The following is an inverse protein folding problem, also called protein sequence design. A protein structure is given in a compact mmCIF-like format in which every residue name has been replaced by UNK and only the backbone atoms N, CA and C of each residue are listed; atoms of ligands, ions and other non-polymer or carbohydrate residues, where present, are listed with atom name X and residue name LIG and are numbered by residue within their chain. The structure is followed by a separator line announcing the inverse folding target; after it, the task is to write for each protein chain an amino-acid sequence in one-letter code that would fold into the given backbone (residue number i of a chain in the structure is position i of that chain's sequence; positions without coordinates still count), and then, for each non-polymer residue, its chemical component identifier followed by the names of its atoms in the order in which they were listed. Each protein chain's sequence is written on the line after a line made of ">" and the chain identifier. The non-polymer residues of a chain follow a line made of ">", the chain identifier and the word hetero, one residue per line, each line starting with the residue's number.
data_IF_423294247855
#
_entry.id   IF_423294247855
#
_cell.length_a   1.000
_cell.length_b   1.000
_cell.length_c   1.000
_cell.angle_alpha   90.00
_cell.angle_beta   90.00
_cell.angle_gamma   90.00
#
_symmetry.space_group_name_H-M   'P 1'
#
loop_
_entity.id
_entity.type
_entity.pdbx_description
1 polymer ?
#
# COMPACT_ATOMS: atom_id res chain seq x y z
N UNK A 1 5.26 14.61 5.64
CA UNK A 1 6.64 13.72 5.38
C UNK A 1 6.98 13.56 6.71
N UNK A 2 7.45 12.15 5.83
CA UNK A 2 8.15 11.35 7.53
C UNK A 2 9.02 12.11 7.88
N UNK A 3 9.80 12.69 9.00
CA UNK A 3 11.24 12.56 9.56
C UNK A 3 12.04 11.39 9.19
N UNK A 4 12.96 11.40 8.24
CA UNK A 4 13.74 10.40 8.07
C UNK A 4 13.72 9.62 6.72
N UNK A 5 12.08 9.38 6.45
CA UNK A 5 11.50 9.30 5.03
C UNK A 5 12.72 9.40 3.37
N UNK A 6 13.64 8.73 3.01
CA UNK A 6 14.07 8.69 1.59
C UNK A 6 12.50 9.15 0.58
N UNK A 7 11.55 8.75 0.79
CA UNK A 7 10.50 8.94 0.09
C UNK A 7 9.80 10.19 0.15
N UNK A 8 9.83 11.24 -0.89
CA UNK A 8 8.71 12.23 -1.02
C UNK A 8 7.37 11.90 -1.19
N UNK A 9 6.73 12.39 -1.01
CA UNK A 9 4.91 12.05 -1.12
C UNK A 9 4.99 11.87 -2.60
N UNK A 10 5.37 12.40 -3.31
CA UNK A 10 5.34 12.21 -5.21
C UNK A 10 5.81 10.89 -5.01
N UNK A 11 6.89 10.53 -4.87
CA UNK A 11 7.40 8.93 -5.14
C UNK A 11 6.56 8.12 -4.53
N UNK A 12 6.13 8.05 -3.07
CA UNK A 12 5.12 7.36 -2.62
C UNK A 12 3.67 7.11 -3.01
N UNK A 13 3.20 8.47 -3.35
CA UNK A 13 2.30 8.09 -4.65
C UNK A 13 2.64 7.06 -6.02
N UNK A 14 3.34 7.43 -6.42
CA UNK A 14 3.99 6.60 -7.81
C UNK A 14 3.73 5.66 -7.29
N UNK A 15 4.63 4.87 -6.43
CA UNK A 15 5.37 3.77 -6.09
C UNK A 15 3.64 2.92 -5.45
N UNK A 16 2.93 3.70 -4.73
CA UNK A 16 1.36 3.08 -4.33
C UNK A 16 0.31 2.51 -5.79
N UNK A 17 0.46 3.69 -6.60
CA UNK A 17 -0.25 3.60 -7.59
C UNK A 17 0.54 2.42 -7.96
N UNK A 18 1.31 2.28 -8.71
CA UNK A 18 1.95 1.10 -9.42
C UNK A 18 1.46 -0.08 -8.76
N UNK A 19 1.48 -0.30 -7.34
CA UNK A 19 1.72 -1.48 -6.27
C UNK A 19 -0.05 -1.89 -6.60
N UNK A 20 -1.01 -0.99 -6.05
CA UNK A 20 -2.42 -0.95 -6.01
C UNK A 20 -3.24 -0.96 -6.86
N UNK A 21 -2.85 0.46 -8.01
CA UNK A 21 -3.93 0.70 -8.85
C UNK A 21 -3.70 -0.17 -10.31
N UNK A 22 -1.99 -0.03 -10.48
CA UNK A 22 -1.51 -0.53 -11.99
C UNK A 22 -1.28 -1.91 -11.44
N UNK A 23 -1.53 -3.11 -10.61
CA UNK A 23 -1.41 -4.09 -10.50
C UNK A 23 0.21 -4.55 -10.24
N UNK A 24 1.22 -3.73 -10.34
CA UNK A 24 2.99 -4.04 -10.53
C UNK A 24 3.32 -4.68 -9.25
N UNK A 25 4.09 -5.83 -9.05
CA UNK A 25 4.60 -6.97 -8.04
C UNK A 25 5.87 -5.86 -7.76
N UNK A 26 6.32 -5.19 -6.37
CA UNK A 26 7.38 -4.54 -6.03
C UNK A 26 8.58 -4.84 -7.00
N UNK A 27 8.86 -6.17 -6.70
CA UNK A 27 10.06 -6.55 -7.81
C UNK A 27 9.63 -5.79 -8.85
N UNK A 28 8.68 -5.44 -9.65
CA UNK A 28 8.77 -4.62 -11.40
C UNK A 28 9.16 -3.01 -10.86
N UNK A 29 8.50 -2.76 -9.55
CA UNK A 29 8.50 -1.39 -8.89
C UNK A 29 10.05 -1.09 -8.59
N UNK A 30 10.62 -2.10 -7.84
CA UNK A 30 12.45 -1.45 -7.45
C UNK A 30 12.87 -1.18 -9.03
N UNK A 31 12.66 -2.30 -10.24
CA UNK A 31 13.40 -2.40 -10.91
C UNK A 31 13.37 -1.63 -11.92
N UNK A 32 11.92 -0.73 -12.34
CA UNK A 32 11.39 0.47 -12.71
C UNK A 32 12.77 1.81 -11.77
N UNK A 33 12.22 2.28 -10.88
CA UNK A 33 13.31 3.05 -9.43
C UNK A 33 14.28 2.84 -10.09
N UNK A 34 14.91 1.57 -10.43
CA UNK A 34 16.47 1.71 -10.67
C UNK A 34 16.83 1.96 -12.08
N UNK A 35 16.10 1.73 -13.38
CA UNK A 35 16.81 2.38 -14.23
C UNK A 35 16.43 3.64 -14.52
N UNK A 36 15.65 4.86 -13.40
CA UNK A 36 15.35 5.74 -13.21
C UNK A 36 16.64 6.31 -12.15
N UNK A 37 17.58 5.63 -12.20
CA UNK A 37 18.95 6.10 -11.20
C UNK A 37 18.93 6.05 -9.68
N UNK A 38 17.66 5.61 -9.04
CA UNK A 38 17.07 5.29 -7.64
C UNK A 38 17.61 4.26 -7.42
N UNK A 39 18.52 4.33 -6.24
CA UNK A 39 19.03 2.96 -5.82
C UNK A 39 18.53 3.14 -4.48
N UNK A 40 17.31 1.82 -4.13
CA UNK A 40 17.03 2.10 -2.89
C UNK A 40 17.02 0.59 -3.11
N UNK A 41 17.11 -0.04 -1.68
CA UNK A 41 16.80 -1.34 -0.68
C UNK A 41 15.42 -2.15 -1.12
N UNK A 42 15.47 -2.86 -2.08
CA UNK A 42 14.39 -3.79 -1.71
C UNK A 42 13.08 -3.76 -0.60
N UNK A 43 13.71 -4.10 0.68
CA UNK A 43 13.16 -4.01 2.14
C UNK A 43 12.80 -2.77 2.20
N UNK A 44 13.58 -1.60 1.83
CA UNK A 44 13.16 -0.50 2.38
C UNK A 44 11.53 -0.09 0.86
N UNK A 45 11.74 -0.40 0.24
CA UNK A 45 10.49 -0.19 -0.56
C UNK A 45 9.38 -0.99 -0.45
N UNK A 46 9.36 -1.97 -0.08
CA UNK A 46 8.54 -3.13 0.77
C UNK A 46 8.08 -2.27 1.98
N UNK A 47 8.65 -2.08 2.83
CA UNK A 47 8.08 -1.22 4.09
C UNK A 47 7.59 0.07 4.20
N UNK A 48 7.41 0.93 3.03
CA UNK A 48 6.72 2.31 2.70
C UNK A 48 5.49 2.20 2.78
N UNK A 49 4.65 1.23 2.15
CA UNK A 49 3.26 1.31 2.34
C UNK A 49 2.68 0.71 3.79
N UNK A 50 3.60 -0.26 4.14
CA UNK A 50 3.21 -0.43 5.91
C UNK A 50 3.40 0.76 6.64
N UNK A 51 4.34 1.44 6.84
CA UNK A 51 4.28 3.04 7.39
C UNK A 51 3.74 4.06 7.20
N UNK A 52 3.25 4.02 5.73
CA UNK A 52 2.17 4.73 5.14
C UNK A 52 1.06 4.63 5.92
N UNK A 53 0.71 3.31 5.98
CA UNK A 53 -0.65 2.61 6.61
C UNK A 53 -0.73 3.07 8.15
N UNK A 54 -0.05 3.01 8.56
CA UNK A 54 0.61 2.87 10.36
C UNK A 54 -0.10 4.60 10.78
N UNK A 55 0.30 5.58 9.88
CA UNK A 55 -0.03 6.93 10.06
C UNK A 55 -1.67 6.90 9.17
N UNK A 56 -1.78 6.66 8.20
CA UNK A 56 -2.93 6.80 7.92
C UNK A 56 -4.27 5.94 8.94
N UNK A 57 -3.69 4.69 9.81
CA UNK A 57 -4.63 4.26 10.34
C UNK A 57 -5.88 5.34 11.28
N UNK A 58 -5.35 6.73 11.76
CA UNK A 58 -6.28 7.24 12.35
C UNK A 58 -7.54 7.57 11.80
N UNK A 59 -7.21 7.84 10.26
CA UNK A 59 -8.66 8.30 9.55
C UNK A 59 -9.26 7.01 9.11
N UNK A 60 -8.96 5.28 9.40
CA UNK A 60 -9.55 4.76 9.28
C UNK A 60 -11.19 4.88 10.08
N UNK A 61 -10.65 4.84 11.15
CA UNK A 61 -11.63 5.71 12.19
C UNK A 61 -12.89 6.43 11.90
N UNK A 62 -12.29 7.41 11.02
CA UNK A 62 -12.77 8.61 10.77
C UNK A 62 -13.95 8.47 9.51
N UNK A 63 -13.37 7.21 8.74
CA UNK A 63 -14.26 6.77 7.85
C UNK A 63 -15.46 5.35 8.28
N UNK A 64 -15.02 4.96 9.33
CA UNK A 64 -16.41 4.26 9.42
C UNK A 64 -16.91 5.61 10.08
N UNK A 65 -17.22 6.41 11.04
CA UNK A 65 -17.84 7.28 11.66
C UNK A 65 -19.18 7.65 10.34
N UNK A 66 -18.11 8.27 9.31
CA UNK A 66 -18.70 8.95 8.12
C UNK A 66 -19.60 7.26 7.22
N UNK A 67 -19.20 6.62 7.23
CA UNK A 67 -20.07 5.23 6.75
C UNK A 67 -21.04 4.78 7.62
N UNK A 68 -21.00 5.37 8.77
CA UNK A 68 -22.01 4.82 9.69
C UNK A 68 -23.45 5.54 9.38
N UNK A 69 -23.13 6.29 8.82
CA UNK A 69 -24.73 7.28 8.06
C UNK A 69 -25.38 7.18 6.97
N UNK A 70 -24.15 5.92 6.11
CA UNK A 70 -24.83 5.73 5.17
C UNK A 70 -26.01 4.71 5.06
N UNK A 71 -27.19 5.01 4.10
CA UNK A 71 -27.83 4.10 3.91
C UNK A 71 -27.91 2.39 3.51
N UNK A 72 -26.68 2.44 3.01
CA UNK A 72 -26.67 0.94 2.44
C UNK A 72 -24.72 1.12 1.80
N UNK A 73 -24.69 -0.37 2.54
CA UNK A 73 -23.12 -0.66 2.73
C UNK A 73 -22.76 -1.94 1.18
N UNK A 74 -22.48 -1.75 0.26
CA UNK A 74 -21.65 -2.89 -0.49
C UNK A 74 -20.19 -3.42 0.09
N UNK A 75 -20.68 -4.55 0.86
CA UNK A 75 -19.31 -5.03 0.94
C UNK A 75 -18.28 -6.51 -0.05
N UNK A 76 -17.61 -6.40 -0.44
CA UNK A 76 -16.73 -7.44 -1.06
C UNK A 76 -15.88 -8.59 0.22
N UNK A 77 -16.29 -9.55 -0.43
CA UNK A 77 -16.11 -10.56 0.50
C UNK A 77 -15.21 -11.81 -0.39
N UNK A 78 -14.59 -11.13 -1.14
CA UNK A 78 -13.53 -11.55 -2.51
C UNK A 78 -12.09 -12.08 -1.39
N UNK A 79 -12.21 -13.85 -1.28
CA UNK A 79 -11.23 -14.47 -0.55
C UNK A 79 -9.94 -15.03 -1.45
N UNK A 80 -9.02 -14.70 -0.84
CA UNK A 80 -7.72 -14.58 -1.58
C UNK A 80 -6.48 -15.72 -0.34
N UNK A 81 -5.80 -16.59 -1.41
CA UNK A 81 -5.06 -17.33 -0.70
C UNK A 81 -3.71 -16.54 -0.21
N UNK A 82 -3.52 -16.44 1.00
CA UNK A 82 -2.69 -15.41 1.52
C UNK A 82 -1.26 -16.50 1.82
N UNK A 83 -0.32 -16.84 1.53
CA UNK A 83 1.44 -17.10 2.12
C UNK A 83 1.29 -19.03 2.07
N UNK A 84 -0.16 -19.56 1.08
CA UNK A 84 -0.11 -20.32 1.75
C UNK A 84 -0.76 -21.52 2.56
N UNK A 85 -1.03 -20.30 3.11
CA UNK A 85 -1.73 -20.74 4.92
C UNK A 85 -3.01 -22.27 4.34
N UNK A 86 -2.72 -23.01 5.27
CA UNK A 86 -3.11 -24.47 5.50
C UNK A 86 -4.29 -24.13 5.42
N UNK A 87 -5.17 -25.53 4.64
CA UNK A 87 -6.79 -25.49 4.43
C UNK A 87 -7.34 -23.80 4.19
N UNK A 88 -6.75 -22.82 3.36
CA UNK A 88 -7.37 -22.26 2.36
C UNK A 88 -6.71 -22.04 0.95
N UNK A 89 -7.86 -22.93 0.63
CA UNK A 89 -7.58 -23.15 -1.28
C UNK A 89 -8.09 -21.90 -1.74
#
# INVERSE_FOLDING_TARGET
>A
MSPKSIAEASLLADVLTGKFVDALSFVRVHKRLAREGMDIGYSTLCDWPIQLYERLRPWQALWFEALRDSALWHLDETTLQVLNEPERA
#
